data_IF_146145425378
#
_entry.id   IF_146145425378
#
_cell.length_a   1.000
_cell.length_b   1.000
_cell.length_c   1.000
_cell.angle_alpha   90.00
_cell.angle_beta   90.00
_cell.angle_gamma   90.00
#
_symmetry.space_group_name_H-M   'P 1'
#
loop_
_entity.id
_entity.type
_entity.pdbx_description
1 polymer ?
#
# COMPACT_ATOMS: atom_id res chain seq x y z
N UNK A 1 2.30 -27.27 -59.05
CA UNK A 1 3.58 -25.82 -58.79
C UNK A 1 2.26 -25.09 -58.55
N UNK A 2 2.46 -24.77 -57.03
CA UNK A 2 1.62 -24.12 -56.25
C UNK A 2 2.29 -22.58 -56.06
N UNK A 3 1.68 -21.27 -55.54
CA UNK A 3 2.44 -20.60 -55.93
C UNK A 3 2.92 -20.03 -54.32
N UNK A 4 4.34 -19.20 -54.26
CA UNK A 4 5.23 -19.06 -53.12
C UNK A 4 4.58 -18.02 -52.52
N UNK A 5 3.53 -18.17 -51.25
CA UNK A 5 3.59 -17.30 -50.61
C UNK A 5 4.92 -16.31 -50.03
N UNK A 6 5.32 -15.48 -50.50
CA UNK A 6 6.05 -14.09 -49.69
C UNK A 6 5.90 -13.33 -48.48
N UNK A 7 6.67 -13.89 -47.29
CA UNK A 7 6.00 -13.30 -45.89
C UNK A 7 5.98 -11.73 -46.15
N UNK A 8 5.98 -10.83 -46.43
CA UNK A 8 5.94 -9.21 -46.07
C UNK A 8 5.93 -9.14 -44.74
N UNK A 9 7.63 -9.02 -44.81
CA UNK A 9 8.07 -8.68 -42.82
C UNK A 9 8.20 -7.07 -42.93
N UNK A 10 7.00 -6.68 -42.65
CA UNK A 10 6.83 -5.73 -42.27
C UNK A 10 7.66 -5.23 -41.00
N UNK A 11 8.65 -5.04 -40.63
CA UNK A 11 9.58 -4.68 -39.65
C UNK A 11 8.34 -3.14 -39.07
N UNK A 12 7.89 -3.93 -37.73
CA UNK A 12 7.04 -2.88 -37.13
C UNK A 12 8.38 -2.08 -36.03
N UNK A 13 8.53 -0.59 -36.80
CA UNK A 13 10.12 -0.34 -35.66
C UNK A 13 9.13 0.50 -34.88
N UNK A 14 9.63 0.02 -33.88
CA UNK A 14 9.39 0.10 -32.16
C UNK A 14 10.06 1.73 -32.07
N UNK A 15 9.76 3.10 -32.56
CA UNK A 15 9.71 3.95 -32.17
C UNK A 15 10.09 4.18 -30.54
N UNK A 16 11.31 3.59 -30.57
CA UNK A 16 11.89 3.94 -28.81
C UNK A 16 12.13 5.40 -28.62
N UNK A 17 11.50 6.51 -28.36
CA UNK A 17 11.97 7.79 -28.17
C UNK A 17 12.69 7.73 -26.92
N UNK A 18 14.08 8.36 -26.56
CA UNK A 18 14.90 8.23 -25.77
C UNK A 18 14.14 8.70 -24.61
N UNK A 19 14.23 7.46 -23.29
CA UNK A 19 14.17 7.56 -22.65
C UNK A 19 15.11 8.72 -21.46
N UNK A 20 14.80 9.70 -21.16
CA UNK A 20 15.37 10.32 -20.46
C UNK A 20 15.22 10.21 -18.96
N UNK A 21 16.55 10.02 -18.24
CA UNK A 21 16.29 9.48 -16.88
C UNK A 21 17.36 11.03 -16.38
N UNK A 22 16.89 11.34 -15.29
CA UNK A 22 17.64 12.44 -14.37
C UNK A 22 17.09 11.92 -12.93
N UNK A 23 18.39 11.99 -11.82
CA UNK A 23 18.50 11.87 -10.79
C UNK A 23 19.16 13.24 -9.98
N UNK A 24 18.29 14.19 -9.43
CA UNK A 24 18.64 14.98 -8.63
C UNK A 24 19.99 15.02 -7.34
N UNK A 25 20.74 15.72 -7.06
CA UNK A 25 22.33 15.38 -6.12
C UNK A 25 21.43 14.21 -4.74
N UNK A 26 22.76 13.50 -4.10
CA UNK A 26 22.13 13.06 -3.32
C UNK A 26 22.59 13.40 -1.92
N UNK A 27 21.75 13.34 -0.95
CA UNK A 27 22.18 14.07 0.46
C UNK A 27 22.54 12.87 1.23
N UNK A 28 23.14 13.22 2.41
CA UNK A 28 23.41 12.14 3.47
C UNK A 28 23.18 13.03 4.35
N UNK A 29 21.77 12.16 5.50
CA UNK A 29 22.32 12.31 7.11
C UNK A 29 22.71 11.35 7.96
N UNK A 30 22.74 11.86 9.27
CA UNK A 30 23.21 10.70 10.08
C UNK A 30 21.12 10.51 11.09
N UNK A 31 21.20 9.32 11.05
CA UNK A 31 19.81 9.20 12.06
C UNK A 31 20.30 9.45 13.27
N UNK A 32 19.27 10.31 13.84
CA UNK A 32 19.95 10.83 15.35
C UNK A 32 18.59 10.59 16.49
N UNK A 33 17.53 10.35 15.70
CA UNK A 33 16.09 10.02 16.67
C UNK A 33 15.55 8.84 16.11
N UNK A 34 14.73 7.64 16.91
CA UNK A 34 14.06 7.01 16.86
C UNK A 34 12.72 7.09 17.82
N UNK A 35 11.26 7.09 16.88
CA UNK A 35 10.56 7.63 17.60
C UNK A 35 9.41 6.44 17.09
N UNK A 36 8.34 6.37 18.34
CA UNK A 36 7.53 4.40 17.94
C UNK A 36 6.31 5.07 18.74
N UNK A 37 4.95 4.76 17.69
CA UNK A 37 3.47 5.09 18.44
C UNK A 37 3.03 3.87 17.92
N UNK A 38 1.80 3.75 18.58
CA UNK A 38 0.79 3.06 18.36
C UNK A 38 -0.62 3.59 18.02
N UNK A 39 -0.81 3.52 17.01
CA UNK A 39 -2.40 4.05 16.40
C UNK A 39 -2.94 2.42 16.37
N UNK A 40 -4.13 3.06 16.82
CA UNK A 40 -5.57 2.44 16.93
C UNK A 40 -6.89 2.65 16.08
N UNK A 41 -7.25 1.99 14.76
CA UNK A 41 -8.04 2.19 14.36
C UNK A 41 -9.56 1.52 14.44
N UNK A 42 -10.61 2.06 14.57
CA UNK A 42 -11.79 0.84 14.43
C UNK A 42 -12.26 1.23 13.27
N UNK A 43 -12.81 -0.22 12.74
CA UNK A 43 -13.47 -0.28 11.25
C UNK A 43 -14.34 -0.51 11.71
N UNK A 44 -15.49 -0.25 10.58
CA UNK A 44 -16.84 -0.36 10.41
C UNK A 44 -17.31 -1.94 9.54
N UNK A 45 -16.12 -2.60 9.36
CA UNK A 45 -16.48 -3.94 8.33
C UNK A 45 -15.10 -3.30 7.69
N UNK A 46 -15.37 -4.57 6.35
CA UNK A 46 -14.69 -4.48 4.89
C UNK A 46 -14.60 -2.87 4.18
N UNK A 47 -13.18 -2.84 3.61
CA UNK A 47 -13.05 -1.69 3.06
C UNK A 47 -12.00 -0.55 3.35
N UNK A 48 -11.71 0.58 3.32
CA UNK A 48 -10.25 0.93 3.24
C UNK A 48 -10.51 2.14 4.18
N UNK A 49 -9.76 2.56 5.13
CA UNK A 49 -9.58 3.45 6.16
C UNK A 49 -8.19 4.18 5.69
N UNK A 50 -8.20 5.62 5.24
CA UNK A 50 -7.45 6.40 4.96
C UNK A 50 -6.69 6.55 6.32
N UNK A 51 -5.29 6.67 6.50
CA UNK A 51 -4.30 7.10 7.75
C UNK A 51 -3.33 8.06 7.09
N UNK A 52 -3.67 8.69 6.19
CA UNK A 52 -2.82 9.69 5.75
C UNK A 52 -2.31 10.99 6.66
N UNK A 53 -3.43 11.44 6.81
CA UNK A 53 -3.51 12.56 8.14
C UNK A 53 -2.71 12.03 9.25
N UNK A 54 -3.14 11.03 10.01
CA UNK A 54 -2.66 10.61 11.34
C UNK A 54 -1.07 9.99 11.35
N UNK A 55 -0.89 9.61 10.25
CA UNK A 55 0.86 9.48 9.71
C UNK A 55 1.82 10.73 9.65
N UNK A 56 1.33 11.56 8.71
CA UNK A 56 2.01 13.03 8.79
C UNK A 56 1.94 13.74 10.26
N UNK A 57 0.19 13.81 10.43
CA UNK A 57 0.85 14.26 12.45
C UNK A 57 1.96 13.36 13.27
N UNK A 58 1.88 12.26 12.65
CA UNK A 58 2.76 11.47 13.77
C UNK A 58 4.35 11.85 13.04
N UNK A 59 4.38 11.91 12.36
CA UNK A 59 6.20 12.61 11.53
C UNK A 59 6.32 13.97 11.75
N UNK A 60 5.14 14.46 12.11
CA UNK A 60 5.32 16.49 12.70
C UNK A 60 5.53 16.25 13.92
N UNK A 61 4.77 15.41 14.88
CA UNK A 61 5.09 15.55 16.16
C UNK A 61 6.24 14.54 16.69
N UNK A 62 6.80 13.99 15.92
CA UNK A 62 8.13 13.29 15.93
C UNK A 62 9.06 14.55 15.66
N UNK A 63 8.70 15.36 15.30
CA UNK A 63 10.30 16.27 15.14
C UNK A 63 11.05 16.05 13.92
N UNK A 64 10.46 15.00 12.96
CA UNK A 64 11.40 14.06 12.18
C UNK A 64 11.15 15.14 11.10
N UNK A 65 12.82 15.36 10.16
CA UNK A 65 13.37 16.13 9.29
C UNK A 65 13.53 15.17 8.12
N UNK A 66 14.41 14.59 8.24
CA UNK A 66 14.60 13.15 7.01
C UNK A 66 14.84 12.14 7.23
N UNK A 67 14.34 11.17 6.75
CA UNK A 67 14.49 9.84 7.17
C UNK A 67 13.11 8.74 6.53
N UNK A 68 13.15 7.83 7.13
CA UNK A 68 11.71 7.07 6.41
C UNK A 68 10.58 6.72 7.99
N UNK A 69 9.32 6.42 7.47
CA UNK A 69 8.57 5.79 8.92
C UNK A 69 7.61 4.74 8.26
N UNK A 70 8.02 3.93 9.05
CA UNK A 70 7.56 2.54 8.57
C UNK A 70 6.45 2.09 9.54
N UNK A 71 5.30 1.61 8.86
CA UNK A 71 4.18 0.95 9.19
C UNK A 71 3.89 -0.15 9.63
N UNK A 72 3.29 -0.99 10.87
CA UNK A 72 3.25 -2.23 10.59
C UNK A 72 1.99 -3.11 11.31
N UNK A 73 1.08 -3.08 10.24
CA UNK A 73 0.04 -3.48 11.13
C UNK A 73 0.10 -5.14 11.80
N UNK A 74 -0.62 -5.12 13.01
CA UNK A 74 -0.36 -6.16 13.84
C UNK A 74 -1.46 -7.49 13.92
N UNK A 75 -2.33 -7.45 12.47
CA UNK A 75 -3.04 -8.55 12.40
C UNK A 75 -2.79 -9.36 11.05
N UNK A 76 -3.67 -10.62 11.02
CA UNK A 76 -3.30 -11.47 10.26
C UNK A 76 -4.68 -11.48 9.17
N UNK A 77 -5.63 -10.72 9.45
CA UNK A 77 -7.13 -10.09 8.80
C UNK A 77 -7.56 -8.78 7.65
N UNK A 78 -6.02 -8.13 8.14
CA UNK A 78 -6.25 -6.73 7.75
C UNK A 78 -5.02 -6.21 6.90
N UNK A 79 -4.65 -5.29 6.78
CA UNK A 79 -3.65 -5.18 5.45
C UNK A 79 -3.44 -3.43 5.49
N UNK A 80 -1.98 -2.99 4.75
CA UNK A 80 -2.16 -1.36 4.44
C UNK A 80 -1.29 -1.63 2.65
N UNK A 81 -2.16 -0.61 2.35
CA UNK A 81 -1.90 -0.42 1.05
C UNK A 81 -1.40 1.37 1.04
N UNK A 82 -0.91 1.75 -0.37
CA UNK A 82 -0.66 2.99 -0.94
C UNK A 82 -1.51 3.32 -2.30
N UNK A 83 -2.70 3.81 -2.52
CA UNK A 83 -3.77 3.83 -3.41
C UNK A 83 -3.67 5.08 -3.81
N UNK A 84 -4.45 5.38 -4.74
CA UNK A 84 -4.93 6.47 -5.38
C UNK A 84 -6.29 6.90 -4.45
N UNK A 85 -6.25 8.23 -4.35
CA UNK A 85 -7.42 9.00 -3.14
C UNK A 85 -8.43 10.24 -4.27
N UNK A 86 -7.96 10.12 -5.42
CA UNK A 86 -8.89 10.94 -6.33
C UNK A 86 -10.22 10.48 -6.75
N UNK A 87 -10.53 9.69 -6.88
CA UNK A 87 -11.73 8.56 -7.38
C UNK A 87 -12.06 7.60 -6.36
N UNK A 88 -13.08 7.45 -5.98
CA UNK A 88 -13.42 6.61 -4.72
C UNK A 88 -13.92 5.19 -5.60
N UNK A 89 -13.83 4.92 -6.45
CA UNK A 89 -14.43 4.48 -7.94
C UNK A 89 -12.99 3.12 -7.18
N UNK A 90 -11.90 3.43 -7.62
CA UNK A 90 -10.77 2.83 -7.50
C UNK A 90 -10.69 1.88 -6.15
N UNK A 91 -11.06 2.88 -5.37
CA UNK A 91 -10.91 1.81 -3.95
C UNK A 91 -12.17 0.59 -4.28
N UNK A 92 -13.37 0.77 -4.37
CA UNK A 92 -14.37 0.08 -4.80
C UNK A 92 -13.88 -1.31 -5.57
N UNK A 93 -13.15 -0.63 -6.63
CA UNK A 93 -12.92 -1.74 -7.66
C UNK A 93 -12.07 -2.71 -7.26
N UNK A 94 -11.10 -2.23 -6.34
CA UNK A 94 -9.79 -2.81 -5.61
C UNK A 94 -10.38 -3.63 -4.41
N UNK A 95 -11.73 -3.57 -3.62
CA UNK A 95 -12.57 -4.17 -2.59
C UNK A 95 -12.91 -5.28 -4.00
N UNK A 96 -13.89 -5.20 -5.15
CA UNK A 96 -13.86 -6.12 -5.92
C UNK A 96 -13.10 -7.03 -6.15
N UNK A 97 -11.84 -6.90 -6.62
CA UNK A 97 -10.65 -7.55 -7.31
C UNK A 97 -10.49 -8.60 -5.85
N UNK A 98 -10.19 -8.33 -4.88
CA UNK A 98 -9.87 -8.91 -3.61
C UNK A 98 -10.94 -9.95 -3.36
N UNK A 99 -11.93 -9.89 -3.72
CA UNK A 99 -13.18 -10.97 -2.75
C UNK A 99 -13.13 -11.62 -4.70
N UNK A 100 -12.49 -11.62 -5.68
CA UNK A 100 -12.80 -12.26 -6.89
C UNK A 100 -11.57 -13.10 -6.67
N UNK A 101 -10.42 -12.78 -5.78
CA UNK A 101 -9.36 -13.48 -5.85
C UNK A 101 -9.47 -14.38 -4.64
N UNK A 102 -10.02 -14.26 -3.41
CA UNK A 102 -10.39 -14.96 -2.73
C UNK A 102 -11.97 -14.80 -1.73
N UNK A 103 -12.52 -15.78 -2.67
CA UNK A 103 -14.04 -15.47 -2.94
C UNK A 103 -13.97 -17.01 -1.28
N UNK A 104 -15.43 -16.66 -0.34
CA UNK A 104 -15.80 -17.05 0.25
C UNK A 104 -16.54 -17.91 0.74
N UNK A 105 -16.63 -18.79 -1.13
CA UNK A 105 -16.92 -19.81 -1.23
C UNK A 105 -16.28 -20.96 -1.84
N UNK A 106 -14.81 -20.54 -1.82
CA UNK A 106 -13.79 -21.33 -2.32
C UNK A 106 -13.51 -22.55 -1.75
N UNK A 107 -14.36 -23.31 -0.48
CA UNK A 107 -14.36 -24.73 -0.01
C UNK A 107 -13.10 -24.74 0.90
N UNK A 108 -12.83 -23.67 1.62
CA UNK A 108 -11.60 -23.09 2.74
C UNK A 108 -12.36 -24.03 4.08
N UNK A 109 -10.69 -25.09 4.39
CA UNK A 109 -11.31 -25.69 5.77
C UNK A 109 -11.10 -24.88 7.03
N UNK A 110 -10.50 -23.43 6.71
CA UNK A 110 -10.30 -22.56 7.81
C UNK A 110 -12.06 -21.78 7.88
N UNK A 111 -13.08 -22.14 8.56
CA UNK A 111 -13.99 -21.69 8.66
C UNK A 111 -14.46 -21.19 10.13
N UNK A 112 -14.08 -21.51 11.12
CA UNK A 112 -14.41 -21.57 12.41
C UNK A 112 -14.62 -20.05 13.10
N UNK A 113 -14.29 -19.47 12.62
CA UNK A 113 -14.55 -18.10 12.66
C UNK A 113 -15.42 -17.12 11.65
N UNK A 114 -16.03 -17.69 10.65
CA UNK A 114 -16.85 -17.40 9.62
C UNK A 114 -16.15 -17.80 8.30
N UNK A 115 -17.23 -17.36 7.42
CA UNK A 115 -17.14 -17.77 5.94
C UNK A 115 -15.85 -16.36 5.24
N UNK A 116 -15.16 -15.30 6.41
CA UNK A 116 -14.93 -14.33 5.31
C UNK A 116 -13.37 -14.46 6.17
N UNK A 117 -13.01 -15.38 6.79
CA UNK A 117 -11.76 -15.30 8.05
C UNK A 117 -10.80 -15.58 7.31
N UNK A 118 -11.15 -16.96 6.48
CA UNK A 118 -9.58 -17.50 5.77
C UNK A 118 -9.56 -16.71 3.92
N UNK A 119 -11.14 -16.40 3.61
CA UNK A 119 -10.46 -15.16 2.66
C UNK A 119 -9.74 -13.48 2.84
N UNK A 120 -9.92 -13.58 4.14
CA UNK A 120 -9.31 -12.28 5.02
C UNK A 120 -7.63 -12.73 4.79
N UNK A 121 -7.47 -14.09 5.51
CA UNK A 121 -6.02 -13.97 5.95
C UNK A 121 -4.92 -14.08 3.94
N UNK A 122 -6.39 -14.54 3.33
CA UNK A 122 -5.41 -14.40 1.64
C UNK A 122 -5.24 -13.26 1.08
N UNK A 123 -6.02 -12.69 1.10
CA UNK A 123 -5.79 -11.22 0.97
C UNK A 123 -4.84 -10.43 1.79
N UNK A 124 -4.97 -10.56 2.83
CA UNK A 124 -3.85 -9.95 3.78
C UNK A 124 -2.00 -10.75 3.30
N UNK A 125 -2.30 -11.88 2.58
CA UNK A 125 -0.91 -12.09 2.24
C UNK A 125 -0.59 -11.81 0.73
N UNK A 126 -1.63 -11.59 -0.09
CA UNK A 126 -1.87 -10.98 -1.29
C UNK A 126 -1.27 -9.05 -1.42
N UNK A 127 -1.60 -8.75 0.24
CA UNK A 127 -1.50 -7.01 0.14
C UNK A 127 -0.21 -7.12 1.05
N UNK A 128 0.33 -5.85 1.67
CA UNK A 128 1.24 -5.35 2.31
C UNK A 128 0.71 -5.58 4.13
N UNK A 129 1.45 -6.19 5.01
CA UNK A 129 1.35 -5.71 6.67
C UNK A 129 2.57 -4.69 7.15
N UNK A 130 3.33 -4.76 5.94
CA UNK A 130 4.38 -3.08 6.29
C UNK A 130 4.24 -2.34 5.14
N UNK A 131 4.55 -1.10 5.65
CA UNK A 131 4.81 0.12 4.04
C UNK A 131 6.21 0.79 5.08
N UNK A 132 7.34 1.17 4.09
CA UNK A 132 7.95 2.58 4.39
C UNK A 132 7.96 3.27 3.53
N UNK A 133 7.30 4.42 3.89
CA UNK A 133 7.76 6.07 3.44
C UNK A 133 8.65 7.09 3.68
N UNK A 134 9.74 7.31 2.87
CA UNK A 134 10.77 8.17 3.14
C UNK A 134 9.73 9.50 3.70
N UNK A 135 10.51 10.53 4.40
CA UNK A 135 10.42 11.73 5.14
C UNK A 135 11.16 12.70 4.57
N UNK A 136 10.84 13.65 3.82
CA UNK A 136 11.76 14.53 3.13
C UNK A 136 11.58 16.13 3.70
N UNK A 137 12.40 16.88 4.35
CA UNK A 137 11.98 18.39 4.90
C UNK A 137 10.85 17.99 5.72
N UNK A 138 10.26 17.10 6.66
CA UNK A 138 9.50 16.68 7.67
C UNK A 138 8.27 16.47 6.97
N UNK A 139 8.17 15.62 5.73
CA UNK A 139 6.88 15.51 5.35
C UNK A 139 6.94 14.09 4.41
N UNK A 140 5.75 13.40 4.23
CA UNK A 140 5.72 12.47 3.64
C UNK A 140 5.48 12.37 1.86
N UNK A 141 6.78 11.41 1.50
CA UNK A 141 7.03 11.56 0.12
C UNK A 141 6.25 11.08 -0.71
N UNK A 142 4.74 11.11 -0.52
CA UNK A 142 3.72 10.65 -1.14
C UNK A 142 3.19 11.76 -2.31
N UNK A 143 3.32 11.00 -3.20
CA UNK A 143 2.55 11.31 -5.18
C UNK A 143 1.39 12.28 -4.68
N UNK A 144 0.54 13.15 -5.73
CA UNK A 144 0.03 14.09 -5.57
C UNK A 144 -1.55 12.96 -5.39
N UNK A 145 -1.26 11.50 -5.80
CA UNK A 145 -2.38 10.94 -6.03
C UNK A 145 -2.43 9.79 -5.15
N UNK A 146 -1.69 9.38 -4.33
CA UNK A 146 -1.45 8.85 -3.51
C UNK A 146 -1.85 9.09 -2.14
N UNK A 147 -2.28 7.99 -0.77
CA UNK A 147 -2.84 7.99 0.44
C UNK A 147 -2.71 6.63 0.50
N UNK A 148 -2.12 6.89 1.95
CA UNK A 148 -1.94 5.48 3.41
C UNK A 148 -3.37 5.08 3.57
N UNK A 149 -3.72 3.42 3.38
CA UNK A 149 -5.10 3.17 3.58
C UNK A 149 -5.09 1.44 4.65
N UNK A 150 -5.40 1.86 5.96
CA UNK A 150 -5.64 0.06 6.60
C UNK A 150 -6.88 -0.22 5.12
N UNK A 151 -6.52 -1.41 5.03
CA UNK A 151 -7.69 -2.11 4.52
C UNK A 151 -8.06 -3.41 5.32
N UNK A 152 -9.53 -3.53 5.82
CA UNK A 152 -9.84 -4.17 6.58
C UNK A 152 -11.19 -5.60 5.47
N UNK A 153 -10.24 -6.55 5.97
CA UNK A 153 -10.64 -7.85 4.49
C UNK A 153 -12.16 -8.58 5.73
N UNK A 154 -12.26 -8.14 6.98
CA UNK A 154 -13.55 -9.32 7.38
C UNK A 154 -14.64 -7.95 7.36
N UNK A 155 -16.01 -8.69 7.45
CA UNK A 155 -17.19 -7.84 7.27
C UNK A 155 -17.43 -7.01 8.62
N UNK A 156 -17.18 -7.72 9.81
CA UNK A 156 -17.73 -7.30 11.00
C UNK A 156 -16.54 -6.33 11.29
N UNK A 157 -17.04 -4.88 12.25
CA UNK A 157 -16.35 -3.56 12.91
C UNK A 157 -15.34 -4.58 13.56
N UNK A 158 -13.92 -4.35 13.47
CA UNK A 158 -12.97 -4.37 14.55
C UNK A 158 -11.95 -3.40 14.77
N UNK A 159 -11.05 -3.72 16.34
CA UNK A 159 -10.27 -2.84 16.25
C UNK A 159 -8.88 -3.30 15.64
N UNK A 160 -8.44 -2.35 15.03
CA UNK A 160 -6.87 -2.75 14.72
C UNK A 160 -6.03 -2.05 15.24
N UNK A 161 -4.41 -2.16 15.06
CA UNK A 161 -3.59 -1.70 15.50
C UNK A 161 -2.34 -1.88 14.63
N UNK A 162 -1.96 -0.28 13.96
CA UNK A 162 -0.88 -0.13 13.59
C UNK A 162 0.66 0.42 14.24
N UNK A 163 1.31 -0.08 14.34
CA UNK A 163 2.72 0.86 14.94
C UNK A 163 3.56 1.40 14.24
N UNK A 164 3.55 2.60 14.27
CA UNK A 164 4.33 3.71 13.80
C UNK A 164 6.01 4.18 13.74
N UNK A 165 6.38 3.63 13.35
CA UNK A 165 8.31 3.94 13.38
C UNK A 165 8.53 5.07 12.57
N UNK A 166 9.11 5.92 13.29
CA UNK A 166 10.23 6.67 12.48
C UNK A 166 11.64 6.58 12.91
N UNK A 167 12.61 6.70 11.84
CA UNK A 167 14.02 6.62 12.03
C UNK A 167 14.58 7.19 11.21
N UNK A 168 15.43 8.38 11.49
CA UNK A 168 16.28 9.37 10.67
C UNK A 168 16.34 10.61 11.72
N UNK A 169 16.98 11.97 10.86
CA UNK A 169 17.36 12.51 11.56
C UNK A 169 16.18 13.76 12.10
N UNK A 170 16.31 14.26 13.28
CA UNK A 170 15.17 15.45 13.92
C UNK A 170 15.32 16.85 13.03
N UNK A 171 14.60 17.35 13.18
CA UNK A 171 14.67 18.69 12.59
C UNK A 171 15.41 19.72 13.75
#
# INVERSE_FOLDING_TARGET
MGPCFRRDDREIGFMTSPKSLSRSASSTVRATIMVSSLLTVQTSGRGFTDLTAEIAKFVKDAGANEGAVTLFIRHTSASLSIQENADPSVLDDLMTALDRLAPENAGWSHDTEGPDDMPAHVKTMLTATSLQIPVLKGELTLGTWQAIYLIEHRVRPHRREVVLQFVGAGA
#
